data_IF_276311575365
#
_entry.id   IF_276311575365
#
_cell.length_a   1.000
_cell.length_b   1.000
_cell.length_c   1.000
_cell.angle_alpha   90.00
_cell.angle_beta   90.00
_cell.angle_gamma   90.00
#
_symmetry.space_group_name_H-M   'P 1'
#
loop_
_entity.id
_entity.type
_entity.pdbx_description
1 polymer ?
#
# COMPACT_ATOMS: atom_id res chain seq x y z
N UNK A 1 2.52 8.62 -37.02
CA UNK A 1 1.90 8.60 -35.78
C UNK A 1 2.43 8.21 -35.07
N UNK A 2 3.35 8.83 -33.93
CA UNK A 2 4.29 8.85 -32.82
C UNK A 2 3.64 8.39 -31.20
N UNK A 3 3.71 6.94 -31.06
CA UNK A 3 3.02 6.51 -29.77
C UNK A 3 4.41 6.65 -28.96
N UNK A 4 4.50 8.01 -28.78
CA UNK A 4 5.32 8.07 -27.00
C UNK A 4 4.84 6.80 -25.56
N UNK A 5 6.08 6.15 -25.85
CA UNK A 5 5.74 5.58 -24.60
C UNK A 5 5.95 6.13 -23.12
N UNK A 6 5.15 6.61 -22.84
CA UNK A 6 5.39 7.72 -21.67
C UNK A 6 5.95 6.69 -20.37
N UNK A 7 7.16 7.04 -20.05
CA UNK A 7 7.56 5.92 -19.44
C UNK A 7 7.08 5.99 -18.21
N UNK A 8 6.61 4.88 -17.57
CA UNK A 8 5.91 3.96 -16.23
C UNK A 8 6.95 4.16 -15.55
N UNK A 9 7.36 5.34 -14.62
CA UNK A 9 8.47 5.20 -13.60
C UNK A 9 7.85 5.15 -12.08
N UNK A 10 8.82 4.00 -12.15
CA UNK A 10 7.89 2.94 -10.96
C UNK A 10 8.73 3.33 -9.35
N UNK A 11 9.12 4.05 -8.71
CA UNK A 11 9.99 4.16 -7.28
C UNK A 11 9.64 3.35 -6.40
N UNK A 12 10.32 2.28 -5.57
CA UNK A 12 10.03 1.67 -4.79
C UNK A 12 10.75 2.52 -4.06
N UNK A 13 10.35 2.38 -2.30
CA UNK A 13 10.86 2.66 -1.13
C UNK A 13 10.52 1.73 -0.11
N UNK A 14 11.63 0.70 0.25
CA UNK A 14 11.46 -0.60 1.18
C UNK A 14 12.15 0.10 2.45
N UNK A 15 11.75 -0.32 3.67
CA UNK A 15 11.99 0.02 5.13
C UNK A 15 11.62 -2.43 5.51
N UNK A 16 12.57 -2.26 6.10
CA UNK A 16 12.74 -3.62 7.08
C UNK A 16 13.34 -3.06 8.68
N UNK A 17 12.93 -3.42 9.39
CA UNK A 17 13.05 -4.23 10.87
C UNK A 17 13.53 -5.65 11.09
N UNK A 18 14.44 -6.15 11.41
CA UNK A 18 14.68 -7.60 11.77
C UNK A 18 14.17 -7.63 13.17
N UNK A 19 12.98 -8.36 12.97
CA UNK A 19 12.15 -8.91 14.46
C UNK A 19 12.54 -10.89 14.33
N UNK A 20 13.09 -11.55 15.29
CA UNK A 20 13.27 -12.75 15.00
C UNK A 20 12.28 -13.41 14.30
N UNK A 21 12.83 -14.61 13.22
CA UNK A 21 11.76 -15.45 12.67
C UNK A 21 11.10 -16.43 13.54
N UNK A 22 9.97 -16.82 12.68
CA UNK A 22 8.93 -17.85 13.34
C UNK A 22 9.93 -18.93 13.60
N UNK A 23 10.13 -19.26 15.22
CA UNK A 23 10.89 -20.42 15.38
C UNK A 23 10.42 -21.08 17.11
N UNK A 24 9.82 -19.98 17.53
CA UNK A 24 10.53 -19.82 19.06
C UNK A 24 8.76 -20.52 20.26
N UNK A 25 7.50 -20.96 19.75
CA UNK A 25 6.77 -21.34 20.39
C UNK A 25 5.87 -22.42 19.82
N UNK A 26 6.82 -23.47 19.64
CA UNK A 26 6.14 -24.86 19.89
C UNK A 26 5.03 -25.13 18.90
N UNK A 27 4.49 -24.52 17.92
CA UNK A 27 3.06 -24.62 17.30
C UNK A 27 3.05 -24.53 15.82
N UNK A 28 4.10 -25.50 15.11
CA UNK A 28 4.14 -25.44 13.89
C UNK A 28 3.23 -25.14 13.16
N UNK A 29 3.16 -24.52 11.58
CA UNK A 29 2.00 -24.26 10.73
C UNK A 29 1.04 -23.50 10.62
N UNK A 30 0.70 -22.64 12.05
CA UNK A 30 0.04 -21.73 12.49
C UNK A 30 0.35 -20.15 12.32
N UNK A 31 -0.20 -19.20 11.61
CA UNK A 31 -0.26 -17.84 11.57
C UNK A 31 -0.33 -17.57 12.80
N UNK A 32 0.71 -16.74 13.61
CA UNK A 32 0.29 -15.97 15.03
C UNK A 32 1.02 -14.13 15.13
N UNK A 33 -0.24 -13.51 15.38
CA UNK A 33 0.22 -12.21 14.93
C UNK A 33 -0.63 -11.45 16.07
N UNK A 34 0.22 -10.30 16.93
CA UNK A 34 -0.31 -9.58 17.84
C UNK A 34 -0.77 -8.18 17.20
N UNK A 35 -2.08 -8.52 16.93
CA UNK A 35 -2.60 -7.20 16.10
C UNK A 35 -2.83 -6.11 16.38
N UNK A 36 -2.90 -6.00 18.08
CA UNK A 36 -2.82 -4.60 18.16
C UNK A 36 -1.67 -3.82 18.37
N UNK A 37 -0.57 -4.68 18.22
CA UNK A 37 0.94 -4.03 18.17
C UNK A 37 1.14 -3.65 16.83
N UNK A 38 1.04 -4.44 15.63
CA UNK A 38 0.84 -3.95 14.16
C UNK A 38 0.61 -3.28 14.14
N UNK A 39 -0.96 -3.18 14.44
CA UNK A 39 -2.00 -1.64 14.25
C UNK A 39 -1.53 -0.41 14.34
N UNK A 40 -0.90 -0.25 15.83
CA UNK A 40 -0.30 1.07 16.53
C UNK A 40 0.32 1.74 15.72
N UNK A 41 1.61 0.90 15.14
CA UNK A 41 2.56 1.28 14.00
C UNK A 41 2.71 1.29 12.73
N UNK A 42 1.80 0.42 12.47
CA UNK A 42 1.19 0.47 10.39
C UNK A 42 1.19 1.78 10.23
N UNK A 43 0.27 2.67 10.85
CA UNK A 43 -0.11 3.74 10.21
C UNK A 43 0.83 4.80 10.26
N UNK A 44 1.68 5.11 11.16
CA UNK A 44 3.05 5.75 11.16
C UNK A 44 3.71 5.20 10.58
N UNK A 45 4.50 4.28 9.99
CA UNK A 45 5.28 3.78 9.46
C UNK A 45 4.92 3.86 7.93
N UNK A 46 3.41 3.51 7.85
CA UNK A 46 3.15 3.49 5.92
C UNK A 46 3.43 4.82 5.58
N UNK A 47 2.52 5.58 6.44
CA UNK A 47 2.47 7.50 6.07
C UNK A 47 4.06 8.02 5.58
N UNK A 48 5.29 7.38 6.64
CA UNK A 48 6.28 7.80 6.93
C UNK A 48 6.97 7.62 5.11
N UNK A 49 7.04 5.96 5.08
CA UNK A 49 7.58 5.42 3.28
C UNK A 49 6.72 6.14 2.43
N UNK A 50 5.52 6.35 2.32
CA UNK A 50 4.80 7.47 1.61
C UNK A 50 5.50 8.51 1.51
N UNK A 51 6.02 9.72 2.18
CA UNK A 51 6.50 10.77 2.50
C UNK A 51 7.55 10.78 2.02
N UNK A 52 8.51 10.01 2.27
CA UNK A 52 9.95 8.88 1.58
C UNK A 52 9.59 9.75 0.48
N UNK A 53 8.67 8.99 -0.39
CA UNK A 53 8.88 8.77 -1.44
C UNK A 53 8.01 9.81 -2.95
N UNK A 54 7.16 10.58 -1.91
CA UNK A 54 6.69 11.54 -2.65
C UNK A 54 7.57 13.01 -2.47
N UNK A 55 8.43 12.70 -1.65
CA UNK A 55 9.55 14.00 -1.48
C UNK A 55 10.81 13.09 -2.42
N UNK A 56 11.09 12.28 -2.05
CA UNK A 56 12.79 11.67 -3.27
C UNK A 56 11.48 11.95 -4.75
N UNK A 57 10.65 12.97 -5.08
CA UNK A 57 10.15 12.75 -6.52
C UNK A 57 9.81 14.37 -6.84
N UNK A 58 9.98 14.64 -5.73
CA UNK A 58 9.55 16.46 -5.56
C UNK A 58 8.34 16.35 -5.43
N UNK A 59 7.38 15.44 -5.10
CA UNK A 59 5.58 15.44 -4.69
C UNK A 59 4.86 15.79 -3.65
N UNK A 60 3.59 15.92 -3.58
CA UNK A 60 2.80 16.53 -2.34
C UNK A 60 1.92 15.40 -2.18
N UNK A 61 1.28 15.54 -0.94
CA UNK A 61 -0.36 14.84 -1.03
C UNK A 61 -1.14 15.47 -1.66
N UNK A 62 -0.85 16.19 -2.10
CA UNK A 62 -2.52 17.18 -3.14
C UNK A 62 -2.43 16.52 -4.35
N UNK A 63 -0.91 15.81 -5.00
CA UNK A 63 -0.45 14.77 -6.13
C UNK A 63 -1.34 13.65 -6.49
N UNK A 64 -1.76 13.33 -5.62
CA UNK A 64 -2.34 11.69 -5.24
C UNK A 64 -3.40 11.35 -5.60
N UNK A 65 -3.90 10.89 -6.62
CA UNK A 65 -4.94 10.76 -7.36
C UNK A 65 -5.73 9.49 -6.55
N UNK A 66 -5.15 8.53 -6.76
CA UNK A 66 -5.18 7.09 -5.57
C UNK A 66 -4.52 6.88 -4.97
N UNK A 67 -4.83 6.13 -3.88
CA UNK A 67 -4.56 5.32 -2.88
C UNK A 67 -4.64 3.75 -3.25
N UNK A 68 -3.80 2.72 -3.77
CA UNK A 68 -4.25 1.17 -3.51
C UNK A 68 -3.75 0.57 -2.35
N UNK A 69 -3.54 0.49 -1.40
CA UNK A 69 -3.48 0.33 0.44
C UNK A 69 -3.43 -1.83 -0.20
N UNK A 70 -2.37 -2.41 0.68
CA UNK A 70 -2.35 -3.56 1.13
C UNK A 70 -3.93 -3.31 2.00
N UNK A 71 -4.66 -4.89 1.07
CA UNK A 71 -5.99 -5.03 1.71
C UNK A 71 -5.60 -5.97 3.14
N UNK A 72 -5.62 -5.53 4.17
CA UNK A 72 -5.26 -6.32 5.58
C UNK A 72 -6.45 -6.48 6.40
N UNK A 73 -7.17 -4.87 6.69
CA UNK A 73 -7.60 -4.36 7.44
C UNK A 73 -8.71 -2.88 7.12
N UNK A 74 -9.46 -3.23 7.04
CA UNK A 74 -11.08 -1.64 6.64
C UNK A 74 -9.75 -1.06 7.65
N UNK A 75 -9.74 -0.79 8.80
CA UNK A 75 -9.46 0.42 9.77
C UNK A 75 -7.94 0.90 9.47
N UNK A 76 -7.26 0.56 8.94
CA UNK A 76 -6.19 0.50 8.36
C UNK A 76 -5.88 1.54 7.63
N UNK A 77 -7.15 1.20 6.25
CA UNK A 77 -7.27 1.66 5.20
C UNK A 77 -7.81 3.27 5.04
N UNK A 78 -8.56 2.96 5.77
CA UNK A 78 -9.28 4.32 6.28
C UNK A 78 -8.45 4.82 6.88
N UNK A 79 -7.46 4.82 7.98
CA UNK A 79 -6.50 5.36 8.76
C UNK A 79 -6.11 5.96 7.63
N UNK A 80 -5.18 5.39 6.58
CA UNK A 80 -4.12 6.02 6.08
C UNK A 80 -4.46 6.56 5.02
N UNK A 81 -6.36 6.63 4.37
CA UNK A 81 -6.51 7.65 3.33
C UNK A 81 -6.89 8.64 4.49
N UNK A 82 -7.43 8.87 5.25
CA UNK A 82 -7.05 10.15 6.69
C UNK A 82 -5.95 10.98 6.63
N UNK A 83 -4.93 9.64 6.64
CA UNK A 83 -3.54 10.46 6.95
C UNK A 83 -2.77 11.02 5.93
N UNK A 84 -2.89 10.87 4.33
CA UNK A 84 -2.56 11.21 3.12
C UNK A 84 -3.65 12.59 3.01
N UNK A 85 -4.76 12.62 3.23
CA UNK A 85 -5.97 14.00 3.10
C UNK A 85 -6.88 13.42 1.68
N UNK A 86 -6.84 12.24 1.79
CA UNK A 86 -7.47 11.46 0.52
C UNK A 86 -9.32 11.72 1.06
N UNK A 87 -9.74 12.14 -0.24
CA UNK A 87 -11.57 11.45 -0.06
C UNK A 87 -11.62 9.67 -0.35
N UNK A 88 -12.49 9.31 0.35
CA UNK A 88 -12.69 8.07 0.80
C UNK A 88 -12.68 7.23 -0.77
N UNK A 89 -13.47 7.99 -1.53
CA UNK A 89 -13.48 7.75 -3.05
C UNK A 89 -12.30 7.17 -3.97
N UNK A 90 -10.94 7.86 -3.65
CA UNK A 90 -9.81 7.68 -4.02
C UNK A 90 -9.24 7.01 -3.29
N UNK A 91 -9.30 6.09 -2.53
CA UNK A 91 -9.00 5.00 -1.63
C UNK A 91 -9.96 3.41 -2.43
N UNK A 92 -8.87 2.45 -2.81
CA UNK A 92 -9.45 1.31 -3.24
C UNK A 92 -9.61 0.68 -2.45
N UNK A 93 -10.82 -0.07 -2.08
CA UNK A 93 -10.58 -1.17 -1.27
C UNK A 93 -11.76 -2.69 -1.96
N UNK A 94 -10.68 -3.48 -1.37
CA UNK A 94 -11.53 -5.10 -1.69
C UNK A 94 -11.40 -5.67 -1.07
N UNK A 95 -11.10 -5.47 0.69
CA UNK A 95 -10.54 -6.12 1.72
C UNK A 95 -12.36 -6.77 2.24
N UNK A 96 -13.22 -6.07 1.75
CA UNK A 96 -14.44 -6.54 1.88
C UNK A 96 -14.92 -7.74 1.00
N UNK A 97 -14.34 -7.90 -0.04
CA UNK A 97 -14.71 -8.85 -1.06
C UNK A 97 -13.26 -10.22 -1.03
N UNK A 98 -11.92 -9.83 -0.84
CA UNK A 98 -11.12 -10.61 -0.92
C UNK A 98 -10.04 -11.00 -0.20
N UNK A 99 -10.63 -10.03 1.39
CA UNK A 99 -10.15 -10.29 2.80
C UNK A 99 -8.37 -10.03 2.16
N UNK A 100 -7.91 -10.64 3.27
CA UNK A 100 -6.30 -10.32 3.03
C UNK A 100 -5.63 -11.51 2.24
N UNK A 101 -5.33 -11.10 1.10
CA UNK A 101 -4.70 -12.23 0.08
C UNK A 101 -2.75 -11.84 0.35
N UNK A 102 -2.78 -11.35 1.32
CA UNK A 102 -1.07 -11.05 1.35
C UNK A 102 -0.24 -10.48 0.42
N UNK A 103 0.56 -10.78 -0.01
CA UNK A 103 1.40 -10.26 -1.16
C UNK A 103 0.14 -9.90 -2.27
N UNK A 104 -0.71 -10.79 -2.64
CA UNK A 104 -1.79 -10.34 -3.87
C UNK A 104 -2.33 -9.31 -3.42
N UNK A 105 -2.81 -9.03 -2.33
CA UNK A 105 -3.87 -7.50 -1.97
C UNK A 105 -3.97 -6.51 -3.10
N UNK A 106 -2.39 -6.12 -2.89
CA UNK A 106 -2.52 -4.96 -4.38
C UNK A 106 -2.42 -5.19 -5.48
N UNK A 107 -1.70 -6.32 -6.37
CA UNK A 107 -1.96 -6.46 -7.58
C UNK A 107 -3.84 -6.85 -8.04
N UNK A 108 -3.97 -7.32 -7.01
CA UNK A 108 -5.42 -7.82 -7.22
C UNK A 108 -6.14 -6.32 -7.04
N UNK A 109 -6.21 -5.09 -5.94
CA UNK A 109 -7.02 -4.04 -6.06
C UNK A 109 -6.58 -3.31 -7.11
N UNK A 110 -5.27 -2.94 -7.45
CA UNK A 110 -5.05 -2.52 -8.48
C UNK A 110 -5.62 -2.78 -10.24
N UNK A 111 -5.58 -3.69 -10.38
CA UNK A 111 -6.18 -4.70 -11.35
C UNK A 111 -7.69 -4.67 -11.75
N UNK A 112 -8.16 -4.28 -10.62
CA UNK A 112 -9.95 -4.28 -10.33
C UNK A 112 -10.03 -2.96 -10.15
N UNK A 113 -9.33 -1.96 -9.95
CA UNK A 113 -10.01 -0.50 -10.25
C UNK A 113 -9.17 0.15 -11.46
N UNK A 114 -8.19 -0.72 -11.97
CA UNK A 114 -8.44 -0.11 -13.51
C UNK A 114 -9.40 -1.10 -14.57
N UNK A 115 -9.65 -2.13 -14.14
CA UNK A 115 -10.94 -2.69 -15.23
C UNK A 115 -11.66 -1.94 -15.23
N UNK A 116 -12.16 -1.34 -13.93
CA UNK A 116 -13.53 -0.59 -14.24
C UNK A 116 -13.95 0.84 -14.33
N UNK A 117 -12.01 0.74 -14.65
CA UNK A 117 -12.37 2.66 -15.41
C UNK A 117 -11.86 3.54 -14.01
N UNK A 118 -11.32 3.52 -13.09
CA UNK A 118 -11.51 4.40 -12.05
C UNK A 118 -10.28 4.83 -12.06
N UNK A 119 -9.12 4.09 -11.91
CA UNK A 119 -7.55 4.19 -12.69
C UNK A 119 -7.80 4.45 -13.80
N UNK A 120 -6.98 5.82 -14.24
CA UNK A 120 -6.77 6.16 -15.70
C UNK A 120 -5.34 6.47 -16.12
N UNK A 121 -4.82 6.33 -17.52
CA UNK A 121 -3.49 7.08 -17.59
C UNK A 121 -3.34 7.95 -17.52
N UNK A 122 -2.07 8.67 -16.77
CA UNK A 122 -2.16 9.79 -16.04
C UNK A 122 -1.74 9.92 -14.76
N UNK A 123 -2.84 9.33 -14.57
CA UNK A 123 -2.94 9.30 -12.78
C UNK A 123 -1.91 8.71 -12.24
N UNK A 124 -1.89 9.61 -10.91
CA UNK A 124 -0.31 8.83 -9.78
C UNK A 124 -1.22 8.45 -8.44
N UNK A 125 -0.92 7.18 -8.47
CA UNK A 125 -1.45 6.19 -7.74
C UNK A 125 -0.21 6.00 -6.63
N UNK A 126 -0.49 5.95 -5.58
CA UNK A 126 0.22 5.16 -4.63
C UNK A 126 0.22 4.01 -4.25
N UNK A 127 1.46 3.03 -3.84
CA UNK A 127 0.97 1.70 -3.23
C UNK A 127 1.45 1.78 -1.76
N UNK A 128 1.14 1.15 -1.02
CA UNK A 128 1.93 0.67 0.35
C UNK A 128 1.70 -0.40 0.95
N UNK A 129 2.39 -1.10 1.51
CA UNK A 129 2.06 -2.37 2.69
C UNK A 129 2.99 -2.35 3.54
N UNK A 130 2.42 -3.14 4.86
CA UNK A 130 2.96 -3.50 5.90
C UNK A 130 2.98 -5.58 5.81
N UNK A 131 3.44 -5.85 6.23
CA UNK A 131 3.89 -7.49 6.31
C UNK A 131 5.13 -7.84 7.99
N UNK A 132 4.53 -9.01 8.11
CA UNK A 132 5.41 -10.04 9.39
C UNK A 132 6.97 -9.65 8.68
N UNK A 133 7.77 -9.44 10.04
CA UNK A 133 9.10 -8.72 9.56
C UNK A 133 9.41 -8.10 10.70
N UNK A 134 9.63 -7.03 10.84
CA UNK A 134 8.26 -6.27 10.54
C UNK A 134 9.15 -5.49 9.04
N UNK A 135 8.41 -5.84 7.53
CA UNK A 135 8.75 -5.24 6.70
C UNK A 135 7.51 -4.19 5.64
N UNK A 136 7.50 -2.84 5.76
CA UNK A 136 6.98 -1.95 4.93
C UNK A 136 7.69 -1.60 3.71
N UNK A 137 6.78 -0.90 2.95
CA UNK A 137 7.09 -0.12 1.21
C UNK A 137 6.01 0.65 1.42
N UNK A 138 6.19 1.41 0.09
CA UNK A 138 5.49 2.47 -0.35
C UNK A 138 6.40 2.15 -2.17
N UNK A 139 5.58 2.46 -3.10
CA UNK A 139 5.50 2.65 -4.16
C UNK A 139 4.46 3.73 -4.86
N UNK A 140 5.64 4.71 -5.82
CA UNK A 140 4.67 5.47 -6.77
C UNK A 140 4.74 5.24 -8.16
N UNK A 141 3.16 5.06 -8.53
CA UNK A 141 3.67 5.02 -10.49
C UNK A 141 2.60 6.14 -11.15
N UNK A 142 2.89 6.59 -12.27
CA UNK A 142 2.25 6.90 -12.74
C UNK A 142 1.04 6.60 -14.45
N UNK A 143 0.52 5.88 -14.02
CA UNK A 143 -0.16 4.93 -15.38
C UNK A 143 -0.12 5.44 -16.73
#
# INVERSE_FOLDING_TARGET
>A
PHTERVGQTLRVACSAIECGGAGSTGGTGLLRMAGKEVFRHAVSKLAAVVDQALAANGLTHADIDWLVPHQANQRIIEAMGKKLNLQPERVVVSVDRHANTSAASIPLALAEARGDGRIKNGDLVVMEAIGGGLTWGSAIARF
#
